data_IF_452758478183
#
_entry.id   IF_452758478183
#
_cell.length_a   1.000
_cell.length_b   1.000
_cell.length_c   1.000
_cell.angle_alpha   90.00
_cell.angle_beta   90.00
_cell.angle_gamma   90.00
#
_symmetry.space_group_name_H-M   'P 1'
#
loop_
_entity.id
_entity.type
_entity.pdbx_description
1 polymer ?
#
# COMPACT_ATOMS: atom_id res chain seq x y z
N UNK A 1 36.34 10.37 12.45
CA UNK A 1 37.90 10.24 11.62
C UNK A 1 37.70 10.32 10.32
N UNK A 2 36.95 10.02 9.50
CA UNK A 2 37.70 10.17 8.19
C UNK A 2 36.97 11.24 7.99
N UNK A 3 36.48 12.27 8.43
CA UNK A 3 36.00 13.50 7.64
C UNK A 3 37.44 14.23 8.34
N UNK A 4 37.95 14.09 9.78
CA UNK A 4 38.85 15.00 10.04
C UNK A 4 40.39 14.61 8.87
N UNK A 5 40.60 13.41 8.70
CA UNK A 5 41.66 13.07 7.68
C UNK A 5 41.30 14.17 6.95
N UNK A 6 40.21 14.07 6.08
CA UNK A 6 40.00 14.42 4.73
C UNK A 6 40.02 16.04 5.06
N UNK A 7 39.77 16.62 5.98
CA UNK A 7 39.57 17.98 6.31
C UNK A 7 41.17 18.37 6.34
N UNK A 8 42.08 17.85 7.25
CA UNK A 8 43.11 18.10 7.88
C UNK A 8 43.76 17.71 6.31
N UNK A 9 44.21 16.88 5.35
CA UNK A 9 44.64 16.87 4.15
C UNK A 9 44.07 18.16 2.88
N UNK A 10 43.20 18.41 3.48
CA UNK A 10 42.98 20.02 2.53
C UNK A 10 43.20 20.96 3.29
N UNK A 11 43.26 21.30 4.54
CA UNK A 11 44.17 22.06 5.21
C UNK A 11 45.52 22.64 5.25
N UNK A 12 46.57 21.09 4.65
CA UNK A 12 47.84 21.24 4.18
C UNK A 12 48.32 20.83 2.58
N UNK A 13 47.00 21.17 2.24
CA UNK A 13 47.64 21.04 0.75
C UNK A 13 47.57 20.04 0.32
N UNK A 14 47.46 18.52 0.92
CA UNK A 14 47.75 17.40 0.32
C UNK A 14 46.22 16.30 -0.09
N UNK A 15 46.30 16.64 -1.76
CA UNK A 15 45.26 16.38 -1.89
C UNK A 15 44.97 15.09 -1.95
N UNK A 16 43.65 14.01 -1.55
CA UNK A 16 43.46 12.84 -1.56
C UNK A 16 41.94 13.23 -1.71
N UNK A 17 41.44 11.92 -2.74
CA UNK A 17 40.38 11.53 -2.76
C UNK A 17 39.89 11.40 -1.69
N UNK A 18 38.34 11.24 -1.82
CA UNK A 18 37.19 10.41 -0.75
C UNK A 18 37.44 9.40 -1.10
N UNK A 19 37.17 8.82 -2.09
CA UNK A 19 37.80 7.58 -2.33
C UNK A 19 38.72 6.62 -1.90
N UNK A 20 39.64 7.36 -1.56
CA UNK A 20 40.80 6.80 -0.95
C UNK A 20 41.07 6.69 0.57
N UNK A 21 40.77 7.73 0.89
CA UNK A 21 40.18 7.45 2.69
C UNK A 21 39.21 6.77 3.02
N UNK A 22 38.06 6.59 2.33
CA UNK A 22 37.24 5.56 2.29
C UNK A 22 37.27 4.49 2.76
N UNK A 23 38.62 3.93 1.62
CA UNK A 23 39.52 2.84 0.90
C UNK A 23 39.96 2.28 2.43
N UNK A 24 40.81 3.50 3.20
CA UNK A 24 41.35 3.49 4.18
C UNK A 24 40.71 3.08 5.43
N UNK A 25 39.75 4.25 5.95
CA UNK A 25 38.58 4.07 6.93
C UNK A 25 38.06 3.27 7.07
N UNK A 26 37.55 2.86 5.91
CA UNK A 26 36.69 1.47 5.86
C UNK A 26 35.19 1.83 6.36
N UNK A 27 35.17 3.04 5.67
CA UNK A 27 33.42 3.88 6.08
C UNK A 27 32.38 4.03 4.62
N UNK A 28 31.19 3.85 4.73
CA UNK A 28 30.55 4.28 3.78
C UNK A 28 30.88 5.68 2.87
N UNK A 29 30.35 5.95 1.78
CA UNK A 29 30.99 7.00 1.11
C UNK A 29 29.20 8.31 1.51
N UNK A 30 28.16 7.55 1.39
CA UNK A 30 27.23 8.19 2.33
C UNK A 30 27.38 8.58 3.85
N UNK A 31 28.12 7.71 4.67
CA UNK A 31 27.89 8.09 5.53
C UNK A 31 29.14 9.46 5.83
N UNK A 32 30.20 9.71 5.39
CA UNK A 32 31.27 10.29 5.20
C UNK A 32 30.71 11.83 4.31
N UNK A 33 29.71 12.11 2.95
CA UNK A 33 28.77 13.02 2.63
C UNK A 33 27.88 13.57 3.89
N UNK A 34 27.46 12.38 4.52
CA UNK A 34 26.52 12.78 5.52
C UNK A 34 27.09 13.52 6.91
N UNK A 35 28.44 13.37 7.20
CA UNK A 35 29.36 13.92 8.11
C UNK A 35 29.99 15.07 7.81
N UNK A 36 30.35 15.17 6.55
CA UNK A 36 30.83 16.92 5.59
C UNK A 36 29.58 17.41 5.60
N UNK A 37 28.27 17.08 5.23
CA UNK A 37 26.90 18.37 5.53
C UNK A 37 26.96 18.71 7.21
N UNK A 38 26.76 17.76 8.18
CA UNK A 38 26.82 18.31 9.57
C UNK A 38 27.95 19.04 10.00
N UNK A 39 29.05 18.94 9.32
CA UNK A 39 30.45 19.57 9.62
C UNK A 39 30.32 21.28 9.30
N UNK A 40 29.32 21.29 8.10
CA UNK A 40 28.85 22.36 7.10
C UNK A 40 28.23 23.52 8.20
N UNK A 41 27.80 22.94 9.09
CA UNK A 41 26.02 23.40 9.74
C UNK A 41 27.08 24.41 10.85
N UNK A 42 28.53 23.54 11.28
CA UNK A 42 29.17 24.43 12.81
C UNK A 42 29.66 25.41 11.71
N UNK A 43 30.10 26.62 13.35
CA UNK A 43 30.35 27.33 13.18
C UNK A 43 32.24 27.97 12.97
N UNK A 44 32.55 26.71 13.18
CA UNK A 44 33.85 26.22 13.15
C UNK A 44 34.17 26.02 11.21
N UNK A 45 32.92 25.57 10.60
CA UNK A 45 33.73 25.56 9.17
C UNK A 45 33.45 26.55 8.24
N UNK A 46 32.50 27.74 8.54
CA UNK A 46 32.92 29.18 8.29
C UNK A 46 34.55 30.25 8.58
N UNK A 47 34.87 29.78 9.46
CA UNK A 47 36.44 29.75 9.28
C UNK A 47 37.62 29.40 8.44
N UNK A 48 38.24 31.15 8.02
CA UNK A 48 38.91 30.00 7.34
C UNK A 48 40.32 29.08 7.56
N UNK A 49 41.22 28.55 7.07
CA UNK A 49 42.19 27.86 7.45
C UNK A 49 43.28 28.64 8.40
N UNK A 50 43.71 29.83 8.27
CA UNK A 50 44.30 30.74 8.80
C UNK A 50 43.73 31.35 10.96
N UNK A 51 42.78 31.40 10.44
CA UNK A 51 41.81 31.47 11.51
C UNK A 51 41.60 30.34 12.39
N UNK A 52 41.03 29.30 11.78
CA UNK A 52 40.91 27.96 12.48
C UNK A 52 42.15 27.48 13.17
N UNK A 53 43.75 28.03 12.48
CA UNK A 53 44.49 27.68 13.65
C UNK A 53 44.92 28.49 14.51
N UNK A 54 44.30 29.58 14.67
CA UNK A 54 44.21 30.92 15.50
C UNK A 54 43.56 30.58 16.65
N UNK A 55 42.27 30.20 16.32
CA UNK A 55 40.88 30.78 17.08
C UNK A 55 40.67 29.50 17.31
N UNK A 56 40.40 29.74 18.66
CA UNK A 56 39.48 28.22 19.46
C UNK A 56 38.36 28.65 19.87
N UNK A 57 37.19 28.11 19.10
CA UNK A 57 35.58 28.26 19.44
C UNK A 57 35.24 28.47 20.66
N UNK A 58 34.45 28.91 21.62
CA UNK A 58 34.50 28.59 22.98
C UNK A 58 32.89 27.88 23.09
N UNK A 59 32.03 28.12 21.78
CA UNK A 59 30.59 27.64 21.45
C UNK A 59 30.69 26.53 21.23
N UNK A 60 29.84 25.90 22.06
CA UNK A 60 29.78 24.27 21.92
C UNK A 60 28.19 23.88 20.37
N UNK A 61 28.36 22.79 20.12
CA UNK A 61 27.31 22.33 19.32
C UNK A 61 26.75 21.21 19.42
N UNK A 62 25.49 21.48 19.77
CA UNK A 62 24.74 19.98 19.65
C UNK A 62 25.05 18.99 18.47
N UNK A 63 24.87 17.88 19.16
CA UNK A 63 24.36 16.52 18.02
C UNK A 63 23.41 16.42 17.42
N UNK A 64 23.64 16.26 16.10
CA UNK A 64 22.43 16.21 15.19
C UNK A 64 21.34 15.67 15.71
N UNK A 65 21.58 14.71 16.42
CA UNK A 65 20.09 14.12 17.01
C UNK A 65 18.90 15.21 17.60
N UNK A 66 19.78 15.78 18.17
CA UNK A 66 18.91 16.82 19.46
C UNK A 66 18.87 18.44 18.19
N UNK A 67 19.48 18.60 17.72
CA UNK A 67 19.33 19.71 16.57
C UNK A 67 18.23 19.00 15.62
N UNK A 68 17.48 17.87 15.07
CA UNK A 68 16.91 17.66 14.50
C UNK A 68 15.40 17.64 14.99
N UNK A 69 15.34 17.01 16.00
CA UNK A 69 14.36 17.58 17.39
C UNK A 69 13.84 18.34 17.53
N UNK A 70 14.55 19.47 17.58
CA UNK A 70 14.29 21.17 17.69
C UNK A 70 14.10 21.45 16.33
N UNK A 71 14.55 21.08 15.19
CA UNK A 71 14.34 21.49 14.08
C UNK A 71 12.56 20.71 13.69
N UNK A 72 12.11 19.36 14.23
CA UNK A 72 11.03 18.75 14.24
C UNK A 72 9.84 19.75 14.53
N UNK A 73 9.87 19.95 15.96
CA UNK A 73 9.24 20.63 16.59
C UNK A 73 8.86 22.34 16.53
N UNK A 74 9.87 22.95 16.05
CA UNK A 74 9.25 24.26 15.36
C UNK A 74 8.67 24.55 14.26
N UNK A 75 8.83 22.92 13.00
CA UNK A 75 8.07 23.06 12.05
C UNK A 75 6.73 22.34 12.77
N UNK A 76 6.15 21.82 13.99
CA UNK A 76 5.03 21.29 13.67
C UNK A 76 4.52 22.86 14.39
N UNK A 77 4.66 23.31 15.13
CA UNK A 77 4.26 25.25 15.29
C UNK A 77 4.24 25.49 14.64
N UNK A 78 4.85 25.89 13.60
CA UNK A 78 4.61 26.66 12.34
C UNK A 78 3.85 25.99 11.49
N UNK A 79 3.38 24.73 11.44
CA UNK A 79 2.20 23.96 10.82
C UNK A 79 1.15 24.20 11.44
N UNK A 80 1.25 23.87 12.85
CA UNK A 80 0.10 24.78 13.18
C UNK A 80 -0.26 26.30 13.35
N UNK A 81 0.56 27.26 13.48
CA UNK A 81 -0.06 28.43 13.26
C UNK A 81 -0.13 28.60 12.16
N UNK A 82 0.30 28.02 11.18
CA UNK A 82 -0.34 28.60 9.87
C UNK A 82 -1.66 27.66 9.38
N UNK A 83 -2.00 26.86 9.77
CA UNK A 83 -3.10 25.67 10.10
C UNK A 83 -4.29 26.67 10.66
N UNK A 84 -4.19 27.48 11.64
CA UNK A 84 -5.20 28.15 12.58
C UNK A 84 -5.16 29.78 11.76
N UNK A 85 -4.49 29.75 11.30
CA UNK A 85 -4.51 30.98 10.15
C UNK A 85 -5.27 30.94 8.65
N UNK A 86 -4.99 29.56 8.41
CA UNK A 86 -5.91 28.67 7.39
C UNK A 86 -7.55 29.00 7.91
N UNK A 87 -7.85 28.42 9.25
CA UNK A 87 -9.11 27.94 9.65
C UNK A 87 -9.76 29.79 10.25
N UNK A 88 -8.77 30.86 10.29
CA UNK A 88 -9.07 32.16 10.48
C UNK A 88 -9.74 32.87 9.24
N UNK A 89 -9.33 32.54 8.14
CA UNK A 89 -9.04 32.90 6.99
C UNK A 89 -10.33 32.59 6.30
N UNK A 90 -10.64 31.15 6.55
CA UNK A 90 -11.68 30.21 5.87
C UNK A 90 -12.93 31.24 6.82
N UNK A 91 -13.41 31.03 7.48
CA UNK A 91 -14.27 31.56 8.58
C UNK A 91 -14.90 33.22 7.67
N UNK A 92 -13.23 34.32 7.58
CA UNK A 92 -14.17 35.46 6.85
C UNK A 92 -14.50 34.87 6.06
N UNK A 93 -14.17 33.65 4.43
CA UNK A 93 -14.79 34.00 3.68
C UNK A 93 -16.06 33.03 3.98
N UNK A 94 -15.92 32.74 4.99
CA UNK A 94 -17.59 32.09 5.15
C UNK A 94 -18.65 33.12 5.43
N UNK A 95 -18.25 34.13 6.10
CA UNK A 95 -18.90 35.36 6.71
C UNK A 95 -18.74 36.57 5.23
N UNK A 96 -18.03 36.67 4.31
CA UNK A 96 -18.66 37.04 3.41
C UNK A 96 -19.67 36.64 2.04
N UNK A 97 -19.66 35.17 1.88
CA UNK A 97 -20.13 34.68 1.05
C UNK A 97 -21.39 34.32 2.17
N UNK A 98 -21.80 34.26 3.17
CA UNK A 98 -23.18 34.74 3.84
C UNK A 98 -23.92 36.10 3.45
N UNK A 99 -22.96 36.95 3.69
CA UNK A 99 -23.53 38.74 3.78
C UNK A 99 -23.55 38.85 2.03
N UNK A 100 -22.82 37.85 0.87
CA UNK A 100 -23.50 38.41 -0.04
C UNK A 100 -24.47 37.66 -0.59
N UNK A 101 -24.84 36.40 0.02
CA UNK A 101 -26.34 35.79 -0.14
C UNK A 101 -27.43 35.79 0.55
N UNK A 102 -27.19 36.80 1.69
CA UNK A 102 -28.26 37.60 2.41
C UNK A 102 -28.79 38.98 1.53
N UNK A 103 -27.68 39.46 0.85
CA UNK A 103 -28.05 40.92 -0.14
C UNK A 103 -28.31 40.85 -1.18
N UNK A 104 -28.17 38.99 -1.87
CA UNK A 104 -28.80 38.93 -2.93
C UNK A 104 -30.22 38.25 -2.90
N UNK A 105 -30.20 37.93 -1.59
CA UNK A 105 -31.70 37.45 -1.35
C UNK A 105 -32.75 38.97 -1.27
N UNK A 106 -32.18 39.68 -0.69
CA UNK A 106 -32.97 40.74 -0.10
C UNK A 106 -33.08 42.29 -1.46
N UNK A 107 -32.06 41.70 -2.48
CA UNK A 107 -32.28 42.48 -3.48
C UNK A 107 -33.05 41.83 -5.14
N UNK A 108 -33.99 40.41 -4.51
CA UNK A 108 -34.54 39.65 -5.30
C UNK A 108 -36.01 40.34 -5.02
N UNK A 109 -36.51 40.64 -6.55
CA UNK A 109 -37.97 41.13 -6.65
C UNK A 109 -38.79 40.99 -6.37
N UNK A 110 -38.99 40.94 -5.01
CA UNK A 110 -40.35 40.37 -4.48
C UNK A 110 -41.87 41.13 -5.00
N UNK A 111 -42.29 39.88 -6.22
CA UNK A 111 -43.41 40.24 -7.09
C UNK A 111 -44.82 39.87 -5.99
N UNK A 112 -45.17 41.64 -6.11
CA UNK A 112 -46.44 41.75 -5.60
C UNK A 112 -47.71 42.35 -5.80
N UNK A 113 -48.73 41.74 -5.85
CA UNK A 113 -50.23 41.82 -6.91
C UNK A 113 -50.70 40.78 -7.09
N UNK A 114 -51.48 40.59 -8.27
CA UNK A 114 -52.23 39.36 -8.62
C UNK A 114 -50.93 38.26 -8.58
N UNK A 115 -50.07 38.34 -9.05
CA UNK A 115 -49.15 37.28 -9.49
C UNK A 115 -48.42 37.00 -8.25
N UNK A 116 -48.56 37.08 -6.86
CA UNK A 116 -47.81 37.41 -5.60
C UNK A 116 -47.81 35.20 -5.55
N UNK A 117 -49.22 35.02 -5.90
CA UNK A 117 -49.57 33.64 -5.65
C UNK A 117 -49.28 32.54 -6.09
N UNK A 118 -48.67 32.94 -7.82
CA UNK A 118 -47.78 31.64 -7.87
C UNK A 118 -46.38 31.78 -8.16
N UNK A 119 -45.96 32.74 -6.80
CA UNK A 119 -44.63 32.24 -6.58
C UNK A 119 -45.07 31.51 -4.79
N UNK A 120 -45.69 31.06 -4.21
CA UNK A 120 -46.11 30.87 -3.05
C UNK A 120 -46.31 29.13 -2.76
N UNK A 121 -46.63 28.61 -3.87
CA UNK A 121 -46.72 27.00 -3.88
C UNK A 121 -45.45 26.95 -4.73
N UNK A 122 -43.92 26.68 -3.83
CA UNK A 122 -42.91 25.84 -3.45
C UNK A 122 -42.62 25.09 -2.43
N UNK A 123 -43.45 24.71 -2.01
CA UNK A 123 -43.58 23.29 -0.63
C UNK A 123 -44.07 22.72 -0.38
N UNK A 124 -44.19 22.00 -2.03
CA UNK A 124 -44.20 20.39 -2.02
C UNK A 124 -43.17 20.08 -2.95
N UNK A 125 -42.20 19.08 -2.86
CA UNK A 125 -41.69 18.16 -3.55
C UNK A 125 -42.23 17.56 -4.91
N UNK A 126 -41.61 18.11 -5.48
CA UNK A 126 -41.97 17.35 -7.06
C UNK A 126 -40.51 17.24 -8.10
N UNK A 127 -39.71 15.62 -7.80
CA UNK A 127 -39.69 15.31 -8.50
C UNK A 127 -40.69 15.01 -9.93
N UNK A 128 -39.63 16.48 -10.81
CA UNK A 128 -40.47 16.60 -12.84
C UNK A 128 -38.99 15.39 -12.70
N UNK A 129 -39.33 14.27 -13.10
CA UNK A 129 -39.29 13.42 -13.92
C UNK A 129 -40.65 13.34 -14.86
N UNK A 130 -40.19 13.79 -16.26
CA UNK A 130 -41.23 13.77 -17.02
C UNK A 130 -41.69 14.95 -18.14
N UNK A 131 -40.74 15.73 -18.16
CA UNK A 131 -41.03 16.16 -19.68
C UNK A 131 -39.51 16.50 -20.29
N UNK A 132 -38.63 15.76 -20.59
CA UNK A 132 -37.33 16.04 -21.43
C UNK A 132 -37.27 16.58 -22.21
N UNK A 133 -36.20 17.39 -22.69
CA UNK A 133 -35.88 18.24 -24.40
C UNK A 133 -34.96 19.16 -23.92
N UNK A 134 -33.58 18.51 -23.67
CA UNK A 134 -32.46 19.18 -23.95
C UNK A 134 -31.94 20.62 -23.68
N UNK A 135 -31.37 20.14 -22.44
CA UNK A 135 -30.12 21.08 -21.58
C UNK A 135 -29.23 20.52 -20.39
N UNK A 136 -29.21 19.31 -20.67
CA UNK A 136 -28.10 18.35 -19.59
C UNK A 136 -27.25 18.35 -20.58
N UNK A 137 -26.81 18.01 -21.69
CA UNK A 137 -25.69 18.02 -22.60
C UNK A 137 -24.93 18.91 -22.64
N UNK A 138 -24.97 20.28 -22.36
CA UNK A 138 -24.21 21.46 -22.13
C UNK A 138 -23.73 21.30 -21.35
N UNK A 139 -23.51 20.98 -19.80
CA UNK A 139 -23.42 20.87 -18.77
C UNK A 139 -22.11 19.99 -19.07
N UNK A 140 -22.45 18.89 -19.24
CA UNK A 140 -20.65 17.73 -19.20
C UNK A 140 -19.87 18.17 -20.11
N UNK A 141 -20.44 18.96 -21.26
CA UNK A 141 -19.60 19.38 -22.26
C UNK A 141 -18.60 20.72 -21.46
N UNK A 142 -19.41 21.53 -21.10
CA UNK A 142 -18.88 22.86 -20.36
C UNK A 142 -17.37 21.96 -19.29
N UNK A 143 -18.43 21.42 -18.41
CA UNK A 143 -17.15 20.48 -16.88
C UNK A 143 -16.29 19.87 -17.92
N UNK A 144 -16.37 18.85 -18.74
CA UNK A 144 -15.37 18.47 -19.80
C UNK A 144 -14.12 19.51 -20.42
N UNK A 145 -14.78 20.87 -20.76
CA UNK A 145 -13.86 21.76 -21.51
C UNK A 145 -13.11 22.73 -20.11
N UNK A 146 -14.34 22.58 -18.89
CA UNK A 146 -13.39 22.82 -17.66
C UNK A 146 -11.82 22.29 -17.23
N UNK A 147 -12.33 20.81 -17.18
CA UNK A 147 -11.42 19.76 -16.92
C UNK A 147 -10.40 20.06 -17.83
N UNK A 148 -10.31 19.46 -19.23
CA UNK A 148 -9.28 20.20 -20.05
C UNK A 148 -8.66 21.06 -20.31
N UNK A 149 -9.27 22.33 -20.08
CA UNK A 149 -8.28 23.63 -19.81
C UNK A 149 -7.08 23.71 -18.49
N UNK A 150 -8.02 22.69 -17.39
CA UNK A 150 -7.34 22.58 -15.77
C UNK A 150 -6.23 21.64 -16.06
N UNK A 151 -6.56 20.36 -17.22
CA UNK A 151 -5.02 19.82 -17.10
C UNK A 151 -4.11 20.47 -17.89
N UNK A 152 -4.72 21.02 -18.72
CA UNK A 152 -3.30 21.19 -19.80
C UNK A 152 -2.69 23.07 -19.36
N UNK A 153 -3.57 23.71 -18.83
CA UNK A 153 -2.23 24.21 -17.43
C UNK A 153 -1.49 23.56 -16.90
N UNK A 154 -1.58 22.67 -16.12
CA UNK A 154 -0.92 21.55 -15.09
C UNK A 154 0.60 20.44 -16.06
N UNK A 155 -0.49 20.49 -17.63
CA UNK A 155 0.43 19.92 -18.27
C UNK A 155 1.69 20.77 -18.67
N UNK A 156 1.44 22.18 -19.09
CA UNK A 156 2.01 22.85 -19.76
C UNK A 156 2.87 23.66 -18.39
N UNK A 157 2.95 23.69 -16.81
CA UNK A 157 3.81 23.66 -16.29
C UNK A 157 4.81 22.99 -15.93
N UNK A 158 4.27 21.41 -15.69
CA UNK A 158 4.99 19.96 -15.78
C UNK A 158 5.88 20.40 -17.01
N UNK A 159 5.87 20.63 -18.06
CA UNK A 159 6.43 20.77 -19.26
C UNK A 159 7.30 21.95 -19.27
N UNK A 160 7.70 22.53 -18.50
CA UNK A 160 8.58 23.48 -18.58
C UNK A 160 9.16 23.42 -17.13
N UNK A 161 9.04 22.48 -16.26
CA UNK A 161 10.15 22.30 -15.54
C UNK A 161 11.28 21.05 -16.27
N UNK A 162 10.00 20.29 -17.25
CA UNK A 162 10.80 18.82 -17.77
C UNK A 162 12.47 19.44 -18.59
N UNK A 163 11.61 20.69 -19.39
CA UNK A 163 12.54 21.47 -20.29
C UNK A 163 13.97 22.07 -19.79
N UNK A 164 13.61 22.78 -18.60
CA UNK A 164 14.78 23.12 -17.65
C UNK A 164 16.12 22.10 -17.41
N UNK A 165 15.68 20.62 -17.57
CA UNK A 165 16.75 19.32 -16.97
C UNK A 165 17.24 18.93 -18.74
N UNK A 166 17.03 19.51 -19.34
CA UNK A 166 16.96 18.75 -20.92
C UNK A 166 18.40 19.69 -21.79
N UNK A 167 18.81 20.95 -21.46
CA UNK A 167 20.13 21.82 -22.13
C UNK A 167 21.67 20.99 -21.52
N UNK A 168 21.99 20.06 -20.69
CA UNK A 168 23.05 19.22 -20.46
C UNK A 168 23.39 17.77 -20.78
N UNK A 169 23.49 17.97 -22.33
CA UNK A 169 23.78 16.27 -22.48
C UNK A 169 23.80 15.77 -23.53
N UNK A 170 24.60 16.61 -24.58
CA UNK A 170 24.87 16.05 -26.01
C UNK A 170 26.34 14.77 -25.94
N UNK A 171 25.65 13.99 -26.71
CA UNK A 171 26.63 13.05 -27.41
C UNK A 171 26.45 11.74 -26.86
N UNK A 172 26.13 10.85 -27.42
CA UNK A 172 26.59 9.62 -28.18
C UNK A 172 25.66 8.24 -28.43
N UNK A 173 25.56 7.74 -30.10
CA UNK A 173 24.80 6.54 -30.34
C UNK A 173 24.88 5.41 -30.01
N UNK A 174 23.41 4.18 -30.02
CA UNK A 174 23.58 3.13 -30.65
C UNK A 174 23.23 2.45 -30.06
N UNK A 175 22.01 1.80 -31.01
CA UNK A 175 21.65 0.72 -31.21
C UNK A 175 21.06 0.03 -30.09
N UNK A 176 19.41 -0.29 -30.42
CA UNK A 176 18.74 -1.49 -30.06
C UNK A 176 19.28 -3.00 -29.79
N UNK A 177 19.57 -3.54 -28.61
CA UNK A 177 19.07 -4.28 -28.56
C UNK A 177 19.11 -5.52 -27.00
N UNK A 178 17.27 -5.94 -27.25
CA UNK A 178 17.08 -6.60 -25.89
C UNK A 178 17.49 -7.63 -25.58
N UNK A 179 18.71 -7.40 -25.04
CA UNK A 179 18.85 -8.63 -23.78
C UNK A 179 18.36 -8.52 -22.69
N UNK A 180 18.02 -10.24 -22.35
CA UNK A 180 17.14 -10.87 -21.04
C UNK A 180 18.37 -10.73 -19.60
N UNK A 181 18.17 -10.30 -18.59
CA UNK A 181 19.66 -10.45 -18.05
C UNK A 181 19.91 -11.17 -17.53
N UNK A 182 21.00 -11.70 -17.56
CA UNK A 182 21.73 -13.18 -17.13
C UNK A 182 21.17 -13.41 -15.71
N UNK A 183 20.85 -14.72 -15.68
CA UNK A 183 20.55 -15.21 -14.32
C UNK A 183 21.48 -14.49 -12.59
N UNK A 184 21.22 -14.01 -11.93
CA UNK A 184 21.83 -13.76 -10.79
C UNK A 184 23.22 -14.32 -10.26
N UNK A 185 23.36 -15.72 -10.99
CA UNK A 185 24.37 -16.54 -10.57
C UNK A 185 25.58 -16.92 -11.27
N UNK A 186 25.40 -16.03 -12.43
CA UNK A 186 26.56 -15.61 -13.13
C UNK A 186 27.31 -14.40 -13.08
N UNK A 187 26.58 -13.51 -12.34
CA UNK A 187 27.27 -12.05 -11.68
C UNK A 187 27.69 -12.60 -10.28
N UNK A 188 27.35 -13.31 -9.62
CA UNK A 188 27.69 -13.39 -7.74
C UNK A 188 28.04 -14.59 -7.36
N UNK A 189 28.73 -15.30 -8.40
CA UNK A 189 29.29 -16.74 -8.07
C UNK A 189 28.41 -17.39 -6.95
N UNK A 190 29.05 -18.91 -6.59
CA UNK A 190 28.07 -19.60 -6.15
C UNK A 190 27.72 -19.40 -5.12
N UNK A 191 26.25 -18.81 -4.77
CA UNK A 191 25.76 -18.49 -3.59
C UNK A 191 25.95 -19.22 -2.26
N UNK A 192 26.21 -18.81 -1.46
CA UNK A 192 26.29 -19.37 0.07
C UNK A 192 25.42 -20.48 0.36
N UNK A 193 25.61 -21.20 0.46
CA UNK A 193 23.32 -21.85 0.59
C UNK A 193 24.01 -22.41 2.54
N UNK A 194 23.06 -22.64 2.67
CA UNK A 194 22.80 -22.39 4.38
C UNK A 194 23.56 -23.63 5.12
N UNK A 195 24.55 -24.59 4.20
CA UNK A 195 25.05 -25.30 5.24
C UNK A 195 26.55 -24.62 5.30
N UNK A 196 26.69 -23.78 4.32
CA UNK A 196 28.26 -23.05 4.44
C UNK A 196 27.94 -21.39 4.94
N UNK A 197 26.77 -21.14 5.70
CA UNK A 197 26.35 -20.27 6.83
C UNK A 197 26.51 -20.68 8.52
N UNK A 198 26.56 -22.31 7.78
CA UNK A 198 26.71 -22.51 9.75
C UNK A 198 24.77 -22.79 10.35
N UNK A 199 23.99 -22.46 9.54
CA UNK A 199 22.81 -22.32 10.21
C UNK A 199 22.14 -23.96 9.99
N UNK A 200 22.56 -24.89 9.50
CA UNK A 200 22.08 -26.14 9.36
C UNK A 200 22.79 -26.95 10.74
N UNK A 201 24.16 -26.63 10.84
CA UNK A 201 24.39 -26.99 12.27
C UNK A 201 23.60 -26.36 13.67
N UNK A 202 23.99 -25.05 13.41
CA UNK A 202 22.58 -24.34 14.58
C UNK A 202 20.94 -24.82 14.94
N UNK A 203 20.77 -24.96 13.69
CA UNK A 203 19.08 -25.54 14.12
C UNK A 203 19.41 -27.56 14.36
N UNK A 204 20.63 -27.90 14.26
CA UNK A 204 20.73 -29.39 14.29
C UNK A 204 20.84 -29.42 15.78
N UNK A 205 21.80 -28.79 16.37
CA UNK A 205 21.83 -28.28 17.80
C UNK A 205 20.80 -28.17 18.74
N UNK A 206 20.28 -26.79 18.33
CA UNK A 206 18.69 -26.01 18.99
C UNK A 206 17.50 -27.29 18.87
N UNK A 207 17.41 -28.53 18.29
CA UNK A 207 16.67 -29.34 17.81
C UNK A 207 17.60 -30.76 18.99
N UNK A 208 18.74 -31.24 18.90
CA UNK A 208 19.25 -31.69 19.72
C UNK A 208 19.36 -31.85 21.23
N UNK A 209 19.62 -30.75 21.83
CA UNK A 209 18.99 -30.07 23.16
C UNK A 209 18.07 -31.16 23.86
N UNK A 210 18.15 -32.63 23.97
CA UNK A 210 17.23 -33.28 24.76
C UNK A 210 18.43 -33.79 25.49
N UNK A 211 18.35 -33.78 26.99
CA UNK A 211 18.86 -35.12 27.72
C UNK A 211 20.23 -33.90 28.36
N UNK A 212 19.85 -32.94 28.98
CA UNK A 212 21.06 -32.76 30.45
C UNK A 212 19.46 -33.02 31.53
N UNK A 213 20.22 -33.78 32.97
CA UNK A 213 19.77 -33.93 33.57
C UNK A 213 18.63 -33.41 34.12
N UNK A 214 17.42 -33.29 34.74
CA UNK A 214 16.22 -33.12 35.12
C UNK A 214 16.48 -32.46 36.83
N UNK A 215 16.58 -31.29 37.43
CA UNK A 215 16.64 -30.64 38.23
C UNK A 215 15.37 -30.74 38.41
N UNK A 216 14.62 -30.94 39.28
CA UNK A 216 13.04 -30.94 39.40
C UNK A 216 12.23 -29.75 38.91
N UNK A 217 11.64 -29.45 37.99
CA UNK A 217 10.26 -28.63 37.76
C UNK A 217 9.34 -29.40 37.11
N UNK A 218 8.79 -30.55 37.96
CA UNK A 218 7.27 -30.34 37.79
C UNK A 218 6.31 -29.68 37.88
N UNK A 219 5.88 -28.82 37.23
CA UNK A 219 5.07 -28.06 37.15
C UNK A 219 4.85 -26.92 36.37
N UNK A 220 3.97 -26.69 35.92
CA UNK A 220 3.60 -25.01 35.00
C UNK A 220 4.42 -24.50 33.77
N UNK A 221 3.75 -23.64 33.10
CA UNK A 221 4.95 -22.81 31.89
C UNK A 221 5.20 -21.45 33.38
N UNK A 222 5.31 -21.74 34.87
CA UNK A 222 5.20 -21.00 35.52
C UNK A 222 7.00 -20.10 35.98
N UNK A 223 7.24 -19.07 35.09
CA UNK A 223 8.48 -18.29 35.13
C UNK A 223 8.87 -18.40 36.50
N UNK A 224 10.17 -18.69 37.38
CA UNK A 224 9.87 -18.26 38.39
C UNK A 224 10.84 -16.13 38.74
N UNK A 225 9.85 -15.92 38.99
CA UNK A 225 9.88 -14.48 39.58
C UNK A 225 10.80 -13.66 40.30
N UNK A 226 11.14 -15.09 41.18
CA UNK A 226 11.71 -14.94 42.66
C UNK A 226 13.39 -14.70 42.80
N UNK A 227 13.56 -13.33 42.02
CA UNK A 227 14.53 -13.01 41.54
C UNK A 227 14.59 -11.50 41.31
N UNK A 228 13.81 -11.04 40.58
CA UNK A 228 13.28 -9.87 39.95
C UNK A 228 13.19 -8.65 41.49
N UNK A 229 13.74 -7.82 41.25
CA UNK A 229 13.79 -6.59 42.30
C UNK A 229 12.41 -5.81 42.23
N UNK A 230 11.45 -5.87 43.18
CA UNK A 230 10.36 -4.97 42.77
C UNK A 230 10.64 -3.55 43.28
N UNK A 231 11.68 -3.19 43.61
CA UNK A 231 12.05 -1.78 43.79
C UNK A 231 12.44 -1.06 42.52
N UNK A 232 12.74 -1.86 41.93
CA UNK A 232 13.21 -1.60 40.07
C UNK A 232 11.91 -1.49 39.04
N UNK A 233 11.12 -2.69 39.37
CA UNK A 233 9.84 -2.38 38.73
C UNK A 233 9.40 -1.38 39.29
N UNK A 234 8.90 -1.15 40.55
CA UNK A 234 8.41 0.43 40.86
C UNK A 234 8.90 1.73 40.49
N UNK A 235 10.31 1.88 39.78
CA UNK A 235 10.53 2.90 39.33
C UNK A 235 9.93 2.95 37.84
N UNK A 236 9.92 1.79 37.10
CA UNK A 236 8.93 1.71 35.54
C UNK A 236 7.95 1.81 35.78
N UNK A 237 6.84 1.46 36.48
CA UNK A 237 5.50 1.63 36.93
C UNK A 237 4.96 2.98 37.28
N UNK A 238 3.98 4.04 36.58
CA UNK A 238 3.66 5.39 36.68
C UNK A 238 2.41 5.18 37.97
N UNK A 239 3.19 6.74 38.75
CA UNK A 239 2.06 6.43 39.56
C UNK A 239 0.97 7.01 39.03
N UNK A 240 0.22 6.76 40.13
CA UNK A 240 -1.85 6.74 39.82
C UNK A 240 -2.05 8.25 39.08
N UNK A 241 -1.35 9.07 39.74
CA UNK A 241 -1.69 10.61 39.24
C UNK A 241 -1.08 10.80 38.21
N UNK A 242 0.75 10.46 37.53
CA UNK A 242 0.77 10.64 36.21
C UNK A 242 0.29 9.53 35.34
N UNK A 243 -0.22 8.42 35.82
CA UNK A 243 -1.13 7.18 34.89
C UNK A 243 -2.24 8.59 34.51
N UNK A 244 -3.20 9.04 35.62
CA UNK A 244 -4.31 9.45 34.99
C UNK A 244 -3.74 10.56 34.56
N UNK A 245 -2.66 11.68 34.83
CA UNK A 245 -2.33 12.69 33.87
C UNK A 245 -2.08 12.69 32.40
N UNK A 246 -1.20 11.37 32.26
CA UNK A 246 -0.73 10.65 30.80
C UNK A 246 -2.56 9.78 30.21
N UNK A 247 -3.32 9.61 30.59
CA UNK A 247 -4.04 8.92 30.41
C UNK A 247 -5.53 10.23 29.17
N UNK A 248 -5.26 11.51 30.34
CA UNK A 248 -6.02 12.39 30.01
C UNK A 248 -5.19 13.00 28.66
N UNK A 249 -3.92 13.18 28.61
CA UNK A 249 -3.36 13.52 27.63
C UNK A 249 -3.75 12.37 26.29
N UNK A 250 -3.29 11.43 26.73
CA UNK A 250 -3.76 10.41 25.82
C UNK A 250 -5.35 10.98 25.35
N UNK A 251 -5.77 10.46 26.26
CA UNK A 251 -7.19 10.82 25.55
C UNK A 251 -7.83 12.10 24.51
N UNK A 252 -6.76 13.09 24.70
CA UNK A 252 -7.21 14.70 24.52
C UNK A 252 -6.46 14.17 23.15
N UNK A 253 -5.37 13.58 22.86
CA UNK A 253 -4.40 13.77 21.97
C UNK A 253 -4.92 12.33 20.33
N UNK A 254 -6.19 11.55 21.07
CA UNK A 254 -6.29 10.75 20.38
C UNK A 254 -7.92 10.70 19.99
N UNK A 255 -8.15 11.79 20.76
CA UNK A 255 -10.38 11.84 20.37
C UNK A 255 -10.54 11.84 19.17
N UNK A 256 -9.68 12.76 18.08
CA UNK A 256 -10.27 12.61 16.84
C UNK A 256 -10.34 11.37 16.65
N UNK A 257 -9.24 10.08 16.53
CA UNK A 257 -9.19 8.88 16.59
C UNK A 257 -10.19 8.03 17.28
N UNK A 258 -10.80 8.38 18.55
CA UNK A 258 -11.49 7.83 19.15
C UNK A 258 -13.21 8.56 18.64
N UNK A 259 -13.46 9.20 17.90
CA UNK A 259 -14.71 10.16 17.46
C UNK A 259 -14.62 9.05 16.25
N UNK A 260 -13.79 9.24 15.26
CA UNK A 260 -13.67 8.33 14.36
C UNK A 260 -14.15 6.68 14.25
N UNK A 261 -13.44 5.98 15.31
CA UNK A 261 -13.90 4.68 15.49
C UNK A 261 -15.42 4.16 16.15
N UNK A 262 -15.90 5.54 17.00
CA UNK A 262 -17.48 5.24 16.98
C UNK A 262 -18.39 6.21 16.23
N UNK A 263 -17.67 6.67 15.08
CA UNK A 263 -18.61 7.04 13.72
C UNK A 263 -18.63 5.67 12.95
N UNK A 264 -17.56 5.14 12.78
CA UNK A 264 -17.28 3.96 11.76
C UNK A 264 -17.89 2.85 12.62
N UNK A 265 -18.03 2.57 13.81
CA UNK A 265 -19.10 1.54 14.73
C UNK A 265 -20.46 2.10 14.50
N UNK A 266 -20.81 3.59 14.82
CA UNK A 266 -22.25 3.97 14.26
C UNK A 266 -22.61 3.32 12.90
N UNK A 267 -21.58 3.90 12.10
CA UNK A 267 -21.77 3.40 10.21
C UNK A 267 -21.66 1.91 10.29
N UNK A 268 -20.76 0.77 10.84
CA UNK A 268 -21.08 -0.56 10.41
C UNK A 268 -22.76 -0.76 11.62
N UNK A 269 -22.85 -0.29 12.32
CA UNK A 269 -23.87 -0.39 13.52
C UNK A 269 -25.50 -0.15 12.28
N UNK A 270 -25.55 1.23 11.99
CA UNK A 270 -26.74 1.65 10.95
C UNK A 270 -26.59 0.67 9.50
N UNK A 271 -26.01 0.37 9.23
CA UNK A 271 -25.65 -1.11 7.80
C UNK A 271 -26.03 -2.40 8.12
N UNK A 272 -25.74 -2.59 9.38
CA UNK A 272 -25.89 -3.80 10.02
C UNK A 272 -27.68 -3.84 10.07
N UNK A 273 -28.68 -2.89 10.72
CA UNK A 273 -29.72 -2.58 11.16
C UNK A 273 -30.34 -2.56 9.52
N UNK A 274 -29.93 -1.90 8.60
CA UNK A 274 -30.34 -2.05 7.09
C UNK A 274 -30.37 -3.09 6.72
N UNK A 275 -29.44 -4.20 7.21
CA UNK A 275 -29.17 -5.89 6.64
C UNK A 275 -28.48 -5.64 5.21
N UNK A 276 -27.54 -4.63 5.31
CA UNK A 276 -26.47 -4.10 4.18
C UNK A 276 -25.16 -4.83 4.21
N UNK A 277 -24.93 -4.75 5.65
CA UNK A 277 -23.36 -4.84 6.31
C UNK A 277 -22.98 -6.77 5.58
N UNK A 278 -22.05 -6.69 4.53
CA UNK A 278 -21.74 -7.59 4.02
C UNK A 278 -20.33 -8.00 5.00
N UNK A 279 -20.09 -8.71 5.93
CA UNK A 279 -18.75 -9.29 6.92
C UNK A 279 -18.18 -10.48 5.75
N UNK A 280 -16.75 -9.09 5.25
CA UNK A 280 -15.90 -10.10 4.53
C UNK A 280 -15.02 -10.53 5.81
N UNK A 281 -15.45 -12.11 5.25
CA UNK A 281 -14.85 -13.54 5.83
C UNK A 281 -13.36 -13.54 5.69
N UNK A 282 -12.12 -13.52 6.31
CA UNK A 282 -10.89 -13.99 5.86
C UNK A 282 -10.36 -14.82 5.09
N UNK A 283 -10.20 -14.70 3.97
CA UNK A 283 -9.78 -15.17 2.98
C UNK A 283 -8.51 -16.35 3.56
N UNK A 284 -9.27 -17.97 3.46
CA UNK A 284 -8.86 -18.90 3.94
C UNK A 284 -7.50 -19.12 3.22
N UNK A 285 -6.11 -19.44 3.83
CA UNK A 285 -4.76 -19.46 3.06
C UNK A 285 -5.01 -21.20 2.45
N UNK A 286 -5.08 -20.53 1.05
CA UNK A 286 -4.57 -21.68 0.03
C UNK A 286 -3.69 -22.74 0.52
N UNK A 287 -4.70 -23.99 1.13
CA UNK A 287 -3.66 -24.92 1.24
C UNK A 287 -2.24 -25.31 0.05
N UNK A 288 -1.10 -25.79 0.32
CA UNK A 288 -0.31 -26.23 -0.52
C UNK A 288 -1.11 -27.40 -1.40
N UNK A 289 -1.07 -27.68 -2.65
CA UNK A 289 -2.26 -28.83 -3.26
C UNK A 289 -0.37 -29.73 -3.15
N UNK A 290 -0.44 -31.16 -3.43
CA UNK A 290 0.15 -31.96 -3.59
C UNK A 290 1.16 -31.90 -4.97
N UNK A 291 1.77 -32.00 -5.06
CA UNK A 291 2.66 -31.81 -7.02
C UNK A 291 2.01 -33.32 -7.87
N UNK A 292 1.37 -32.69 -9.29
CA UNK A 292 0.91 -33.73 -9.73
C UNK A 292 1.61 -34.49 -10.10
N UNK A 293 1.81 -36.20 -10.16
CA UNK A 293 2.32 -37.02 -10.66
C UNK A 293 1.42 -37.75 -11.81
N UNK A 294 1.75 -37.93 -12.77
CA UNK A 294 1.77 -38.37 -14.19
C UNK A 294 2.58 -39.27 -14.97
N UNK A 295 2.15 -40.41 -15.52
CA UNK A 295 3.02 -40.81 -16.70
C UNK A 295 2.90 -40.24 -17.73
N UNK A 296 2.03 -40.02 -18.76
CA UNK A 296 1.71 -39.66 -19.74
C UNK A 296 0.90 -37.95 -19.95
N UNK A 297 1.37 -37.09 -20.95
CA UNK A 297 1.09 -35.93 -21.09
C UNK A 297 -0.46 -35.92 -20.79
N UNK A 298 -1.44 -36.37 -21.45
CA UNK A 298 -2.79 -36.56 -21.16
C UNK A 298 -3.25 -36.98 -20.26
N UNK A 299 -2.74 -37.35 -19.04
CA UNK A 299 -2.83 -38.12 -18.07
C UNK A 299 -2.78 -36.59 -16.76
N UNK A 300 -1.39 -36.15 -17.24
CA UNK A 300 -0.85 -34.79 -16.53
C UNK A 300 -2.00 -33.89 -16.79
N UNK A 301 -2.85 -33.66 -17.66
CA UNK A 301 -3.36 -32.63 -18.36
C UNK A 301 -4.71 -32.81 -17.16
N UNK A 302 -5.49 -34.43 -17.45
CA UNK A 302 -6.64 -34.76 -16.88
C UNK A 302 -6.55 -34.93 -15.46
N UNK A 303 -5.28 -35.19 -14.60
CA UNK A 303 -5.01 -34.44 -13.22
C UNK A 303 -4.92 -33.36 -12.66
N UNK A 304 -4.22 -32.38 -13.52
CA UNK A 304 -3.88 -31.00 -13.39
C UNK A 304 -5.78 -30.14 -13.31
N UNK A 305 -6.31 -30.50 -14.61
CA UNK A 305 -8.17 -30.16 -14.30
C UNK A 305 -8.57 -30.92 -13.50
N UNK A 306 -8.64 -31.93 -12.62
CA UNK A 306 -9.05 -32.06 -11.78
C UNK A 306 -8.63 -31.51 -10.20
N UNK A 307 -7.15 -31.28 -10.30
CA UNK A 307 -6.54 -30.63 -8.71
C UNK A 307 -6.90 -29.13 -8.85
N UNK A 308 -6.90 -28.39 -10.31
CA UNK A 308 -7.32 -27.33 -10.42
C UNK A 308 -8.04 -26.95 -11.65
N UNK A 309 -9.62 -26.61 -11.81
CA UNK A 309 -10.16 -25.59 -12.19
C UNK A 309 -9.57 -24.18 -12.14
N UNK A 310 -8.77 -24.06 -13.50
CA UNK A 310 -8.03 -22.88 -13.56
C UNK A 310 -8.57 -21.90 -14.04
N UNK A 311 -9.81 -21.77 -14.52
CA UNK A 311 -10.79 -20.91 -14.80
C UNK A 311 -12.53 -21.24 -14.33
N UNK A 312 -13.34 -20.61 -13.90
CA UNK A 312 -14.97 -20.53 -14.15
C UNK A 312 -15.38 -20.52 -15.28
N UNK A 313 -14.70 -20.23 -16.17
CA UNK A 313 -15.20 -20.07 -17.75
C UNK A 313 -14.80 -20.69 -18.76
N UNK A 314 -14.35 -22.15 -18.21
CA UNK A 314 -14.09 -23.25 -19.48
C UNK A 314 -14.48 -24.56 -19.06
N UNK A 315 -15.71 -24.60 -20.57
CA UNK A 315 -15.93 -26.09 -19.89
C UNK A 315 -14.91 -27.35 -19.88
N UNK A 316 -14.93 -27.76 -18.52
CA UNK A 316 -13.99 -28.77 -18.93
C UNK A 316 -14.53 -30.55 -19.17
N UNK A 317 -15.47 -30.63 -19.64
CA UNK A 317 -16.20 -31.57 -20.16
C UNK A 317 -15.26 -31.78 -21.55
N UNK A 318 -15.80 -30.64 -22.38
CA UNK A 318 -15.34 -30.66 -23.90
C UNK A 318 -13.85 -30.61 -23.63
N UNK A 319 -13.05 -30.87 -22.53
CA UNK A 319 -11.47 -31.35 -22.26
C UNK A 319 -10.77 -31.89 -22.04
N UNK A 320 -11.80 -32.94 -21.31
CA UNK A 320 -11.56 -34.26 -20.77
C UNK A 320 -12.06 -35.46 -22.47
N UNK A 321 -13.14 -34.87 -23.00
CA UNK A 321 -13.65 -35.34 -24.29
C UNK A 321 -12.28 -35.42 -25.67
N UNK A 322 -11.69 -34.47 -25.60
CA UNK A 322 -10.23 -34.40 -26.69
C UNK A 322 -9.36 -35.36 -26.24
N UNK A 323 -9.11 -35.10 -24.77
CA UNK A 323 -8.07 -35.95 -24.17
C UNK A 323 -8.44 -37.47 -24.32
N UNK A 324 -9.55 -38.00 -24.33
CA UNK A 324 -9.98 -39.48 -24.49
C UNK A 324 -10.28 -39.89 -26.02
N UNK A 325 -10.75 -38.80 -27.33
CA UNK A 325 -10.54 -39.33 -28.48
C UNK A 325 -8.64 -39.02 -29.13
N UNK A 326 -8.37 -38.60 -28.18
CA UNK A 326 -6.27 -38.93 -28.70
C UNK A 326 -5.73 -39.86 -28.79
N UNK A 327 -6.88 -41.24 -28.11
CA UNK A 327 -6.02 -42.46 -28.07
C UNK A 327 -6.71 -43.56 -28.90
N UNK A 328 -6.72 -43.42 -30.41
CA UNK A 328 -6.83 -44.22 -31.64
C UNK A 328 -5.62 -44.14 -32.33
N UNK A 329 -4.82 -44.87 -32.32
CA UNK A 329 -3.76 -45.35 -32.79
C UNK A 329 -4.10 -46.89 -33.02
N UNK A 330 -4.08 -48.05 -34.30
CA UNK A 330 -4.45 -48.88 -34.67
C UNK A 330 -3.53 -49.70 -33.94
N UNK A 331 -4.94 -51.30 -33.52
CA UNK A 331 -3.91 -52.33 -32.80
C UNK A 331 -3.87 -53.22 -34.19
N UNK A 332 -2.36 -53.91 -34.14
CA UNK A 332 -2.07 -55.09 -34.28
C UNK A 332 -2.88 -56.65 -34.04
N UNK A 333 -3.10 -57.53 -34.41
CA UNK A 333 -4.02 -58.42 -33.98
C UNK A 333 -3.07 -59.26 -33.41
N UNK A 334 -3.51 -59.88 -32.02
CA UNK A 334 -4.04 -61.04 -31.98
C UNK A 334 -4.93 -61.78 -30.73
N UNK A 335 -5.32 -63.32 -31.14
CA UNK A 335 -6.33 -63.58 -30.63
C UNK A 335 -6.17 -64.62 -29.59
N UNK A 336 -7.24 -64.57 -28.60
CA UNK A 336 -8.03 -65.48 -27.90
C UNK A 336 -9.42 -65.01 -26.93
N UNK A 337 -10.36 -66.03 -27.45
CA UNK A 337 -11.52 -66.37 -27.09
C UNK A 337 -11.29 -66.44 -25.14
N UNK A 338 -12.34 -66.21 -24.05
CA UNK A 338 -12.92 -66.64 -23.63
C UNK A 338 -13.96 -66.42 -22.79
N UNK A 339 -14.70 -66.82 -22.75
CA UNK A 339 -16.35 -66.50 -21.78
C UNK A 339 -16.87 -66.09 -20.60
N UNK A 340 -17.34 -65.44 -20.18
CA UNK A 340 -17.80 -66.19 -18.94
C UNK A 340 -18.99 -64.92 -18.31
N UNK A 341 -20.38 -64.80 -18.70
CA UNK A 341 -21.32 -64.01 -17.69
C UNK A 341 -20.87 -64.16 -16.40
N UNK A 342 -21.54 -62.68 -16.08
CA UNK A 342 -21.93 -62.40 -14.90
C UNK A 342 -23.03 -61.28 -14.84
N UNK A 343 -25.03 -61.28 -14.77
CA UNK A 343 -25.69 -60.54 -15.16
C UNK A 343 -25.35 -59.81 -13.25
N UNK A 344 -25.99 -58.50 -13.39
CA UNK A 344 -27.12 -57.99 -12.78
C UNK A 344 -27.67 -56.47 -12.99
N UNK A 345 -28.71 -57.11 -12.78
CA UNK A 345 -29.89 -55.92 -13.46
C UNK A 345 -30.25 -54.44 -12.48
N UNK A 346 -30.75 -53.34 -13.85
CA UNK A 346 -31.10 -52.32 -13.11
C UNK A 346 -31.97 -51.46 -11.66
N UNK A 347 -31.51 -50.61 -11.48
CA UNK A 347 -33.13 -49.99 -10.61
C UNK A 347 -32.81 -48.04 -11.52
N UNK A 348 -33.59 -47.99 -12.83
CA UNK A 348 -34.72 -47.45 -12.89
C UNK A 348 -35.24 -45.61 -12.36
N UNK A 349 -35.05 -44.94 -13.46
CA UNK A 349 -35.43 -43.76 -13.83
C UNK A 349 -36.49 -42.70 -12.76
N UNK A 350 -36.20 -41.41 -12.31
CA UNK A 350 -37.09 -40.47 -12.22
C UNK A 350 -36.90 -39.57 -13.02
N UNK A 351 -37.66 -39.06 -14.38
CA UNK A 351 -37.49 -37.82 -14.90
C UNK A 351 -38.78 -36.73 -14.42
N UNK A 352 -38.24 -35.54 -14.60
CA UNK A 352 -39.17 -34.50 -14.50
C UNK A 352 -38.02 -33.50 -15.72
N UNK A 353 -38.00 -33.13 -16.89
CA UNK A 353 -39.08 -32.39 -17.37
C UNK A 353 -38.78 -30.69 -17.94
N UNK A 354 -38.27 -31.10 -19.50
CA UNK A 354 -37.76 -29.97 -19.87
C UNK A 354 -38.61 -29.30 -20.35
N UNK A 355 -38.24 -28.13 -20.61
CA UNK A 355 -39.15 -27.29 -21.25
C UNK A 355 -37.94 -26.22 -21.91
N UNK A 356 -37.70 -26.30 -23.48
CA UNK A 356 -36.69 -25.76 -24.35
C UNK A 356 -37.39 -24.07 -24.71
N UNK A 357 -36.55 -23.57 -24.65
CA UNK A 357 -35.77 -22.51 -25.90
C UNK A 357 -36.94 -21.90 -26.84
N UNK A 358 -36.98 -21.07 -27.82
CA UNK A 358 -36.80 -20.29 -28.92
C UNK A 358 -37.32 -18.96 -28.81
N UNK A 359 -36.06 -17.73 -29.23
CA UNK A 359 -35.88 -16.67 -29.74
C UNK A 359 -37.18 -16.38 -31.45
N UNK A 360 -37.29 -15.36 -31.84
CA UNK A 360 -36.99 -14.16 -31.94
C UNK A 360 -37.82 -12.81 -32.65
N UNK A 361 -37.58 -11.40 -32.21
CA UNK A 361 -37.44 -10.24 -33.43
C UNK A 361 -38.85 -9.83 -34.26
N UNK A 362 -39.01 -8.66 -34.15
CA UNK A 362 -39.36 -7.52 -35.21
C UNK A 362 -41.07 -7.25 -35.38
N UNK A 363 -41.43 -5.80 -34.72
CA UNK A 363 -42.07 -4.96 -35.43
C UNK A 363 -43.41 -4.77 -35.90
N UNK A 364 -43.59 -3.04 -36.17
CA UNK A 364 -44.71 -2.30 -36.47
C UNK A 364 -46.19 -2.42 -36.19
N UNK A 365 -46.77 -1.43 -35.65
CA UNK A 365 -47.72 -0.97 -36.49
C UNK A 365 -48.75 -0.47 -35.74
N UNK A 366 -48.72 0.91 -35.86
CA UNK A 366 -49.74 1.86 -35.37
C UNK A 366 -51.09 1.45 -35.00
N UNK A 367 -52.35 1.72 -34.28
CA UNK A 367 -53.16 2.68 -34.27
C UNK A 367 -53.70 2.90 -32.83
#
# INVERSE_FOLDING_TARGET
>A
CSLALLVAARMHDFRRTVKEVIRVVKVCESTLRKRLTEFEDTPTSQLTIDEFMKIDLEEECDPPSFTAGQKKLKIQQLEKALSKKLEDFEGEISSYQDEIEIELENSRPKAKGVYANFTKDDSTQDNASSIAGEEEAEDEELEAAANHLNKDFYDELHEKDRVKKAEDGACRNGTETLVRPPALESLLGPLPTAASLGITESIKECISTKDQEPGENTGDGELDLSGIDDSEIDRYILNETEAQIKAELWMKENADYLKEQKEKEARIAKEKELGIYKEHKPKKSTKKREPIQASTAGEAIEKMLEQKKISSKINYNVLRDLNSKGSNTPKKEDDSTDDSTNTKKLSRRKSIASRNIANPVNSVGKR
#
